data_IF_122377816506
#
_entry.id   IF_122377816506
#
_cell.length_a   1.000
_cell.length_b   1.000
_cell.length_c   1.000
_cell.angle_alpha   90.00
_cell.angle_beta   90.00
_cell.angle_gamma   90.00
#
_symmetry.space_group_name_H-M   'P 1'
#
loop_
_entity.id
_entity.type
_entity.pdbx_description
1 polymer ?
#
# COMPACT_ATOMS: atom_id res chain seq x y z
N UNK A 1 14.57 6.09 -19.00
CA UNK A 1 13.91 5.40 -17.46
C UNK A 1 12.90 6.01 -16.95
N UNK A 2 11.63 5.76 -17.80
CA UNK A 2 10.67 6.91 -17.20
C UNK A 2 8.90 6.62 -17.18
N UNK A 3 9.28 4.83 -17.75
CA UNK A 3 8.06 4.52 -17.92
C UNK A 3 6.90 4.56 -16.57
N UNK A 4 7.67 3.85 -15.63
CA UNK A 4 7.17 3.12 -14.23
C UNK A 4 6.59 4.06 -13.10
N UNK A 5 6.86 5.09 -13.25
CA UNK A 5 5.92 6.03 -12.61
C UNK A 5 4.84 7.08 -12.43
N UNK A 6 4.31 6.73 -13.85
CA UNK A 6 3.34 7.53 -14.36
C UNK A 6 1.97 6.87 -14.13
N UNK A 7 2.02 5.39 -13.68
CA UNK A 7 0.86 5.32 -12.82
C UNK A 7 0.05 4.86 -11.57
N UNK A 8 1.08 5.36 -10.48
CA UNK A 8 0.54 5.69 -9.55
C UNK A 8 0.09 7.24 -9.37
N UNK A 9 0.63 8.16 -10.24
CA UNK A 9 -0.19 9.76 -9.99
C UNK A 9 -1.56 9.40 -10.52
N UNK A 10 -1.78 8.57 -11.21
CA UNK A 10 -3.56 8.32 -11.46
C UNK A 10 -4.13 7.51 -10.21
N UNK A 11 -3.87 7.15 -9.18
CA UNK A 11 -4.49 6.87 -8.03
C UNK A 11 -4.83 7.28 -7.68
N UNK A 12 -6.31 7.35 -7.21
CA UNK A 12 -6.86 8.52 -6.09
C UNK A 12 -7.11 10.15 -6.13
N UNK A 13 -7.41 11.11 -4.93
CA UNK A 13 -7.05 12.66 -5.15
C UNK A 13 -6.09 12.22 -4.27
N UNK A 14 -5.39 13.50 -4.67
CA UNK A 14 -3.81 13.57 -4.51
C UNK A 14 -4.43 14.68 -3.21
N UNK A 15 -3.51 14.04 -1.94
CA UNK A 15 -3.76 15.06 -0.82
C UNK A 15 -5.03 15.08 -0.03
N UNK A 16 -5.77 14.06 -0.47
CA UNK A 16 -7.50 14.42 -0.15
C UNK A 16 -7.49 14.15 1.58
N UNK A 17 -6.97 12.89 1.83
CA UNK A 17 -6.77 12.50 2.91
C UNK A 17 -6.20 13.35 4.37
N UNK A 18 -5.26 14.14 4.25
CA UNK A 18 -4.72 15.20 4.70
C UNK A 18 -5.86 16.42 4.59
N UNK A 19 -6.10 17.08 3.65
CA UNK A 19 -7.43 17.80 3.81
C UNK A 19 -8.44 17.95 4.40
N UNK A 20 -9.14 16.30 4.26
CA UNK A 20 -10.52 16.05 5.70
C UNK A 20 -9.53 16.22 6.79
N UNK A 21 -8.46 15.30 7.26
CA UNK A 21 -7.87 15.04 8.39
C UNK A 21 -7.81 16.91 9.49
N UNK A 22 -7.45 17.96 8.26
CA UNK A 22 -6.88 19.62 8.86
C UNK A 22 -8.65 19.84 8.77
N UNK A 23 -9.63 19.55 8.28
CA UNK A 23 -10.35 20.99 8.27
C UNK A 23 -11.75 20.22 8.31
N UNK A 24 -12.01 19.21 8.40
CA UNK A 24 -13.26 18.25 8.94
C UNK A 24 -12.93 16.36 8.85
N UNK A 25 -12.05 16.44 10.52
CA UNK A 25 -11.56 15.70 11.17
C UNK A 25 -12.67 14.26 11.83
N UNK A 26 -14.00 14.88 11.76
CA UNK A 26 -15.20 14.57 12.32
C UNK A 26 -15.46 13.45 11.47
N UNK A 27 -15.36 13.65 10.40
CA UNK A 27 -15.86 13.19 8.79
C UNK A 27 -14.95 11.46 9.12
N UNK A 28 -13.31 11.56 9.54
CA UNK A 28 -13.09 10.11 9.71
C UNK A 28 -13.24 9.35 10.88
N UNK A 29 -13.31 8.10 11.08
CA UNK A 29 -13.89 7.44 11.57
C UNK A 29 -13.01 6.33 12.35
N UNK A 30 -12.08 6.18 13.26
CA UNK A 30 -11.48 5.09 13.24
C UNK A 30 -12.22 4.04 13.96
N UNK A 31 -12.37 2.97 13.88
CA UNK A 31 -13.00 1.72 14.37
C UNK A 31 -12.71 -0.09 14.62
N UNK A 32 -12.75 -0.82 15.13
CA UNK A 32 -12.88 -1.64 15.00
C UNK A 32 -13.12 -2.74 14.27
N UNK A 33 -12.37 -3.62 13.85
CA UNK A 33 -13.63 -4.28 12.75
C UNK A 33 -14.46 -5.15 13.19
N UNK A 34 -14.36 -5.75 14.31
CA UNK A 34 -15.38 -5.87 14.94
C UNK A 34 -16.99 -5.60 14.92
N UNK A 35 -16.97 -4.14 15.06
CA UNK A 35 -17.74 -3.31 14.81
C UNK A 35 -18.80 -3.14 13.49
N UNK A 36 -17.97 -3.92 12.88
CA UNK A 36 -18.37 -4.21 11.31
C UNK A 36 -19.19 -5.64 10.85
N UNK A 37 -18.81 -6.55 12.31
CA UNK A 37 -19.78 -7.84 11.75
C UNK A 37 -21.16 -7.74 11.56
N UNK A 38 -21.57 -8.98 10.91
CA UNK A 38 -22.93 -8.91 10.15
C UNK A 38 -23.31 -8.00 9.00
N UNK A 39 -22.16 -6.88 8.75
CA UNK A 39 -22.34 -5.73 7.98
C UNK A 39 -21.93 -6.52 6.36
N UNK A 40 -22.66 -6.57 5.00
CA UNK A 40 -22.36 -6.52 3.81
C UNK A 40 -21.46 -5.40 3.20
N UNK A 41 -20.19 -5.60 3.30
CA UNK A 41 -19.41 -4.56 2.46
C UNK A 41 -18.89 -5.12 1.32
N UNK A 42 -18.87 -3.86 0.45
CA UNK A 42 -18.49 -4.04 -0.86
C UNK A 42 -16.94 -3.70 -1.15
N UNK A 43 -15.88 -4.40 -1.34
CA UNK A 43 -14.99 -4.61 -1.68
C UNK A 43 -14.42 -4.28 -3.15
N UNK A 44 -13.33 -3.41 -2.91
CA UNK A 44 -12.71 -2.96 -4.49
C UNK A 44 -12.16 -3.83 -4.98
N UNK A 45 -12.13 -5.15 -5.62
CA UNK A 45 -11.25 -6.41 -5.66
C UNK A 45 -9.81 -5.79 -6.81
N UNK A 46 -9.84 -4.55 -7.62
CA UNK A 46 -8.61 -4.41 -8.67
C UNK A 46 -7.94 -3.73 -7.99
N UNK A 47 -8.34 -2.51 -6.81
CA UNK A 47 -7.38 -2.11 -5.99
C UNK A 47 -6.76 -3.21 -4.60
N UNK A 48 -7.72 -4.18 -4.58
CA UNK A 48 -7.13 -4.52 -3.62
C UNK A 48 -5.91 -6.11 -4.25
N UNK A 49 -6.43 -6.72 -5.02
CA UNK A 49 -5.45 -7.33 -5.98
C UNK A 49 -3.70 -6.46 -6.23
N UNK A 50 -4.16 -5.53 -6.83
CA UNK A 50 -3.12 -4.57 -7.06
C UNK A 50 -2.05 -4.19 -5.81
N UNK A 51 -2.19 -4.06 -4.45
CA UNK A 51 -1.75 -3.62 -3.31
C UNK A 51 -1.20 -5.16 -2.67
N UNK A 52 -1.84 -6.29 -2.96
CA UNK A 52 -1.37 -7.68 -2.43
C UNK A 52 -0.15 -7.62 -3.19
N UNK A 53 -0.09 -7.65 -4.58
CA UNK A 53 0.93 -7.87 -5.52
C UNK A 53 2.37 -7.30 -5.17
N UNK A 54 1.83 -5.82 -5.54
CA UNK A 54 3.00 -4.98 -4.89
C UNK A 54 3.53 -5.27 -3.75
N UNK A 55 2.59 -5.38 -2.67
CA UNK A 55 3.35 -6.13 -1.61
C UNK A 55 4.31 -7.19 -1.58
N UNK A 56 4.00 -8.12 -2.10
CA UNK A 56 3.97 -9.25 -2.49
C UNK A 56 6.08 -9.51 -3.28
N UNK A 57 5.90 -8.36 -4.18
CA UNK A 57 6.99 -8.26 -4.69
C UNK A 57 8.03 -7.33 -4.15
N UNK A 58 7.67 -6.36 -3.44
CA UNK A 58 8.72 -5.23 -2.84
C UNK A 58 9.08 -6.04 -1.88
N UNK A 59 8.54 -6.81 -1.36
CA UNK A 59 9.09 -8.25 -0.17
C UNK A 59 10.28 -8.91 -0.80
N UNK A 60 9.92 -9.55 -1.77
CA UNK A 60 11.19 -10.63 -2.77
C UNK A 60 12.45 -9.37 -3.01
N UNK A 61 11.85 -8.46 -3.35
CA UNK A 61 13.21 -7.60 -3.80
C UNK A 61 13.83 -7.33 -2.40
N UNK A 62 13.38 -6.95 -1.86
CA UNK A 62 14.44 -6.90 -0.40
C UNK A 62 15.40 -7.98 0.06
N UNK A 63 14.65 -9.21 0.31
CA UNK A 63 14.80 -10.33 1.05
C UNK A 63 16.22 -10.94 0.02
N UNK A 64 15.69 -10.42 -1.36
CA UNK A 64 16.88 -10.86 -2.77
C UNK A 64 18.22 -9.81 -2.22
N UNK A 65 17.77 -8.46 -2.32
CA UNK A 65 18.94 -7.25 -1.63
C UNK A 65 19.82 -7.93 -0.47
N UNK A 66 19.37 -8.39 0.69
CA UNK A 66 19.78 -8.81 1.81
C UNK A 66 20.67 -10.10 1.51
N UNK A 67 19.57 -10.99 0.58
CA UNK A 67 20.96 -12.09 0.36
C UNK A 67 22.16 -11.75 -0.40
N UNK A 68 22.15 -11.51 -1.16
CA UNK A 68 23.39 -10.69 -2.16
C UNK A 68 24.19 -9.76 -1.18
N UNK A 69 23.92 -9.09 -0.44
CA UNK A 69 25.05 -8.19 0.39
C UNK A 69 25.29 -9.41 1.37
N UNK A 70 24.76 -10.35 2.33
CA UNK A 70 25.32 -11.53 3.10
C UNK A 70 26.40 -12.01 2.37
N UNK A 71 25.59 -13.03 0.79
CA UNK A 71 26.68 -13.47 0.19
C UNK A 71 28.07 -12.74 -0.36
N UNK A 72 27.64 -11.37 -0.61
CA UNK A 72 29.04 -10.43 -1.46
C UNK A 72 30.46 -10.55 0.14
N UNK A 73 29.44 -10.36 1.69
CA UNK A 73 30.12 -10.20 2.59
C UNK A 73 30.95 -11.60 3.00
N UNK A 74 30.20 -12.50 2.66
CA UNK A 74 30.89 -14.23 2.88
C UNK A 74 31.99 -14.25 1.52
N UNK A 75 32.06 -13.88 0.40
CA UNK A 75 32.76 -13.97 -0.23
C UNK A 75 33.99 -13.05 -0.45
N UNK A 76 34.29 -12.20 0.19
CA UNK A 76 35.03 -11.08 0.51
C UNK A 76 36.14 -11.39 1.77
#
# INVERSE_FOLDING_TARGET
>A
MAEGAEWKEHMGIKGLTNLLADNVPKAMKEQKLESYFGHKIAINASMSIYHFIYFLLGNLIVYFNIICYIHYFIYL
#
